data_IF_537607882617
#
_entry.id   IF_537607882617
#
_cell.length_a   1.000
_cell.length_b   1.000
_cell.length_c   1.000
_cell.angle_alpha   90.00
_cell.angle_beta   90.00
_cell.angle_gamma   90.00
#
_symmetry.space_group_name_H-M   'P 1'
#
loop_
_entity.id
_entity.type
_entity.pdbx_description
1 polymer ?
#
# COMPACT_ATOMS: atom_id res chain seq x y z
N UNK A 1 10.14 -20.77 9.97
CA UNK A 1 9.40 -19.06 10.11
C UNK A 1 10.03 -18.51 10.69
N UNK A 2 10.27 -17.05 9.83
CA UNK A 2 11.30 -16.07 10.81
C UNK A 2 10.24 -15.12 11.53
N UNK A 3 10.90 -14.50 11.75
CA UNK A 3 10.16 -13.28 13.07
C UNK A 3 10.74 -12.32 12.79
N UNK A 4 10.10 -11.13 11.96
CA UNK A 4 10.09 -9.46 11.90
C UNK A 4 9.25 -8.01 12.70
N UNK A 5 10.02 -7.07 12.62
CA UNK A 5 9.38 -6.36 13.34
C UNK A 5 8.57 -5.81 12.35
N UNK A 6 7.02 -5.18 12.30
CA UNK A 6 6.18 -4.55 11.69
C UNK A 6 7.11 -3.62 10.05
N UNK A 7 7.68 -2.64 10.83
CA UNK A 7 8.74 -2.02 10.23
C UNK A 7 9.87 -2.13 9.10
N UNK A 8 10.19 -3.46 9.59
CA UNK A 8 11.30 -4.21 9.19
C UNK A 8 10.58 -4.87 7.96
N UNK A 9 9.52 -5.62 8.50
CA UNK A 9 8.65 -6.16 6.95
C UNK A 9 8.08 -5.16 6.00
N UNK A 10 7.72 -3.63 6.27
CA UNK A 10 7.12 -2.91 5.65
C UNK A 10 8.36 -2.32 4.71
N UNK A 11 9.81 -2.33 5.36
CA UNK A 11 10.72 -1.77 4.17
C UNK A 11 11.57 -2.62 3.70
N UNK A 12 11.81 -4.04 4.05
CA UNK A 12 11.88 -5.52 3.35
C UNK A 12 10.87 -5.64 2.12
N UNK A 13 9.58 -5.18 2.40
CA UNK A 13 8.22 -5.36 1.29
C UNK A 13 8.74 -4.31 0.07
N UNK A 14 8.92 -2.95 0.62
CA UNK A 14 8.98 -2.48 -0.10
C UNK A 14 10.22 -2.24 -1.41
N UNK A 15 11.29 -2.73 -0.74
CA UNK A 15 12.41 -2.82 -1.11
C UNK A 15 12.41 -4.21 -2.20
N UNK A 16 11.72 -5.21 -1.75
CA UNK A 16 11.81 -5.65 -3.36
C UNK A 16 10.78 -5.86 -4.03
N UNK A 17 9.99 -4.48 -3.88
CA UNK A 17 8.77 -4.03 -5.01
C UNK A 17 9.23 -3.27 -5.91
N UNK A 18 10.82 -2.26 -5.44
CA UNK A 18 10.90 -1.25 -6.12
C UNK A 18 11.78 -1.88 -6.95
N UNK A 19 12.17 -2.89 -7.93
CA UNK A 19 12.53 -2.96 -8.88
C UNK A 19 11.49 -3.58 -10.08
N UNK A 20 10.09 -3.94 -9.60
CA UNK A 20 8.70 -4.28 -10.36
C UNK A 20 8.18 -2.85 -10.52
N UNK A 21 8.80 -1.78 -10.22
CA UNK A 21 7.52 -0.33 -10.45
C UNK A 21 7.76 0.08 -11.98
N UNK A 22 6.62 0.06 -12.51
CA UNK A 22 6.45 0.91 -13.54
C UNK A 22 6.35 1.83 -13.96
N UNK A 23 6.60 2.81 -15.15
CA UNK A 23 6.98 3.97 -15.72
C UNK A 23 5.78 5.11 -14.75
N UNK A 24 4.43 4.49 -14.55
CA UNK A 24 3.21 5.60 -14.35
C UNK A 24 3.82 5.32 -12.41
N UNK A 25 3.95 4.32 -12.15
CA UNK A 25 4.68 3.90 -10.34
C UNK A 25 5.24 4.66 -10.08
N UNK A 26 6.68 5.05 -10.76
CA UNK A 26 7.92 5.99 -10.87
C UNK A 26 7.16 7.43 -11.00
N UNK A 27 6.93 7.71 -12.02
CA UNK A 27 6.39 8.87 -12.37
C UNK A 27 5.63 9.56 -11.15
N UNK A 28 4.42 8.91 -10.77
CA UNK A 28 3.44 9.47 -9.32
C UNK A 28 4.53 9.54 -8.20
N UNK A 29 5.07 8.26 -8.10
CA UNK A 29 5.64 8.32 -7.04
C UNK A 29 6.88 9.46 -6.75
N UNK A 30 7.05 10.11 -7.87
CA UNK A 30 8.09 11.35 -7.83
C UNK A 30 7.85 12.39 -7.91
N UNK A 31 5.82 12.98 -8.77
CA UNK A 31 5.86 13.99 -9.28
C UNK A 31 4.55 13.80 -8.79
N UNK A 32 3.85 13.87 -8.09
CA UNK A 32 2.25 13.55 -7.31
C UNK A 32 2.20 13.76 -6.37
N UNK A 33 3.55 13.41 -5.18
CA UNK A 33 3.65 13.84 -3.91
C UNK A 33 4.45 14.90 -3.64
N UNK A 34 4.01 15.91 -3.22
CA UNK A 34 4.71 16.66 -3.01
C UNK A 34 5.35 17.12 -1.51
N UNK A 35 5.19 16.15 -0.60
CA UNK A 35 5.51 16.00 1.09
C UNK A 35 6.46 14.92 0.39
N UNK A 36 7.93 15.27 1.00
CA UNK A 36 9.45 14.22 0.89
C UNK A 36 9.60 14.07 2.52
N UNK A 37 9.32 12.56 2.75
CA UNK A 37 9.96 12.51 3.89
C UNK A 37 11.30 12.91 4.34
N UNK A 38 11.40 12.02 5.70
CA UNK A 38 12.82 12.63 5.94
C UNK A 38 13.76 11.55 5.93
N UNK A 39 14.55 12.06 4.98
CA UNK A 39 15.32 11.23 3.90
C UNK A 39 16.58 11.45 3.44
N UNK A 40 17.63 11.09 3.15
CA UNK A 40 19.02 11.42 2.63
C UNK A 40 18.54 11.46 1.17
N UNK A 41 18.21 12.71 0.89
CA UNK A 41 18.04 13.06 -0.51
C UNK A 41 19.05 14.19 -1.06
N UNK A 42 19.72 13.78 -1.95
CA UNK A 42 20.41 15.29 -2.47
C UNK A 42 19.47 16.26 -2.68
N UNK A 43 19.92 17.49 -2.86
CA UNK A 43 19.23 18.60 -2.83
C UNK A 43 18.81 19.33 -4.02
N UNK A 44 19.68 18.97 -5.03
CA UNK A 44 19.08 18.22 -7.09
C UNK A 44 18.66 17.80 -7.07
N UNK A 45 18.09 16.72 -6.50
CA UNK A 45 17.03 15.90 -6.55
C UNK A 45 15.95 16.22 -5.60
N UNK A 46 16.15 16.05 -4.62
CA UNK A 46 14.99 17.11 -3.97
C UNK A 46 14.49 18.19 -4.57
N UNK A 47 14.99 19.70 -5.30
CA UNK A 47 14.35 20.05 -5.55
C UNK A 47 13.50 19.77 -7.38
N UNK A 48 14.02 18.68 -7.82
CA UNK A 48 13.12 17.66 -9.06
C UNK A 48 12.01 17.71 -8.35
N UNK A 49 11.95 16.72 -7.30
CA UNK A 49 10.81 16.59 -7.09
C UNK A 49 9.06 17.21 -6.45
N UNK A 50 10.00 18.76 -5.28
CA UNK A 50 9.55 19.84 -5.12
C UNK A 50 9.24 20.27 -6.16
N UNK A 51 9.60 20.68 -7.79
CA UNK A 51 8.89 21.24 -8.52
C UNK A 51 8.36 20.36 -9.75
N UNK A 52 7.77 19.55 -9.26
CA UNK A 52 7.86 17.98 -10.11
C UNK A 52 8.33 18.06 -11.18
N UNK A 53 9.36 17.94 -11.41
CA UNK A 53 10.72 18.16 -12.41
C UNK A 53 11.42 17.46 -12.56
N UNK A 54 11.59 15.88 -12.59
CA UNK A 54 12.17 14.83 -12.56
C UNK A 54 12.61 14.68 -14.13
N UNK A 55 13.93 15.00 -14.04
CA UNK A 55 15.15 14.32 -15.15
C UNK A 55 15.02 13.60 -15.68
N UNK A 56 14.98 12.11 -14.47
CA UNK A 56 15.34 10.77 -14.72
C UNK A 56 14.58 9.89 -13.79
N UNK A 57 13.78 9.27 -14.02
CA UNK A 57 12.68 8.56 -13.20
C UNK A 57 13.75 7.41 -12.35
N UNK A 58 14.84 6.83 -13.17
CA UNK A 58 15.24 5.47 -12.80
C UNK A 58 16.80 5.21 -12.26
N UNK A 59 16.89 7.52 -11.73
CA UNK A 59 18.23 7.69 -10.96
C UNK A 59 18.29 7.11 -9.55
N UNK A 60 19.14 5.87 -9.09
CA UNK A 60 19.64 5.02 -8.20
C UNK A 60 19.48 5.98 -7.30
N UNK A 61 19.80 7.69 -6.88
CA UNK A 61 19.33 8.51 -5.66
C UNK A 61 18.50 8.78 -5.54
N UNK A 62 17.23 8.23 -6.38
CA UNK A 62 15.94 8.38 -5.96
C UNK A 62 15.52 6.81 -4.55
N UNK A 63 16.54 6.08 -4.74
CA UNK A 63 15.88 4.88 -3.89
C UNK A 63 15.66 4.98 -2.69
N UNK A 64 16.62 5.76 -1.46
CA UNK A 64 15.82 6.20 -0.35
C UNK A 64 14.16 6.79 -0.20
N UNK A 65 14.11 7.54 -1.38
CA UNK A 65 12.86 8.48 -1.27
C UNK A 65 11.27 7.28 -1.50
N UNK A 66 11.99 6.40 -2.50
CA UNK A 66 10.81 5.32 -3.47
C UNK A 66 10.81 4.76 -2.01
N UNK A 67 11.76 4.11 -1.74
CA UNK A 67 11.28 2.65 -0.50
C UNK A 67 10.71 3.57 0.21
N UNK A 68 10.53 4.92 1.18
CA UNK A 68 10.14 5.35 2.06
C UNK A 68 8.74 5.91 1.75
N UNK A 69 8.39 6.56 0.42
CA UNK A 69 7.20 6.07 -0.32
C UNK A 69 5.98 5.11 -0.42
N UNK A 70 6.71 3.99 -0.65
CA UNK A 70 6.35 2.94 -0.81
C UNK A 70 5.83 2.48 0.91
N UNK A 71 6.58 2.35 1.60
CA UNK A 71 6.86 2.17 3.23
C UNK A 71 5.66 2.94 3.42
N UNK A 72 5.25 4.05 3.75
CA UNK A 72 4.19 4.72 3.82
C UNK A 72 2.79 4.29 3.58
N UNK A 73 2.23 4.06 2.21
CA UNK A 73 1.69 3.47 1.97
C UNK A 73 1.15 1.93 2.19
N UNK A 74 2.29 1.09 2.62
CA UNK A 74 2.17 -0.63 3.57
C UNK A 74 2.03 -0.03 4.70
N UNK A 75 1.83 0.94 6.09
CA UNK A 75 1.32 1.25 6.56
C UNK A 75 -0.06 1.18 7.20
N UNK A 76 -0.68 0.89 6.11
CA UNK A 76 -2.08 1.23 6.21
C UNK A 76 -2.89 -0.42 6.13
N UNK A 77 -1.86 -1.49 5.79
CA UNK A 77 -2.26 -2.81 5.73
C UNK A 77 -1.75 -3.45 7.00
N UNK A 78 -2.50 -4.28 7.10
CA UNK A 78 -2.61 -5.68 8.46
C UNK A 78 -1.48 -6.20 8.37
N UNK A 79 -0.98 -6.84 9.47
CA UNK A 79 0.42 -7.91 9.85
C UNK A 79 -0.08 -9.40 8.73
N UNK A 80 -1.23 -9.79 8.62
CA UNK A 80 -1.37 -10.84 8.25
C UNK A 80 -1.49 -10.63 7.05
N UNK A 81 -1.39 -9.22 6.09
CA UNK A 81 -1.37 -8.99 4.40
C UNK A 81 0.31 -8.84 4.02
N UNK A 82 0.69 -8.16 5.23
CA UNK A 82 2.08 -7.68 4.77
C UNK A 82 3.19 -9.47 4.87
N UNK A 83 2.62 -10.06 6.04
CA UNK A 83 3.05 -11.73 6.01
C UNK A 83 2.89 -12.03 4.50
N UNK A 84 1.14 -12.24 4.37
CA UNK A 84 1.40 -12.99 3.16
C UNK A 84 2.41 -12.32 1.64
N UNK A 85 2.07 -10.80 1.50
CA UNK A 85 3.31 -10.30 0.92
C UNK A 85 4.76 -10.47 0.71
N UNK A 86 5.02 -10.68 2.00
CA UNK A 86 6.37 -11.58 2.14
C UNK A 86 6.68 -13.11 1.85
N UNK A 87 5.45 -14.08 2.14
CA UNK A 87 5.70 -15.06 1.57
C UNK A 87 5.35 -15.02 0.21
N UNK A 88 4.73 -14.48 -0.54
CA UNK A 88 5.08 -14.22 -2.16
C UNK A 88 5.62 -14.02 -2.43
N UNK A 89 6.33 -13.52 -2.21
CA UNK A 89 8.14 -12.74 -2.36
C UNK A 89 9.36 -13.25 -2.45
N UNK A 90 8.96 -14.07 -1.22
CA UNK A 90 10.52 -14.26 -0.92
C UNK A 90 10.31 -16.16 -0.81
N UNK A 91 9.00 -16.68 -1.06
CA UNK A 91 8.64 -18.59 -0.32
C UNK A 91 9.07 -18.26 0.89
N UNK A 92 9.28 -17.27 2.23
CA UNK A 92 9.55 -17.64 3.42
C UNK A 92 7.84 -17.41 4.08
N UNK A 93 7.36 -18.49 5.16
CA UNK A 93 6.77 -17.63 6.20
C UNK A 93 7.06 -17.00 7.25
N UNK A 94 6.87 -15.67 6.83
CA UNK A 94 6.92 -14.68 8.32
C UNK A 94 6.37 -14.31 9.37
N UNK A 95 6.52 -14.26 10.49
CA UNK A 95 5.51 -14.09 11.31
C UNK A 95 6.07 -12.39 11.76
N UNK A 96 5.12 -11.56 12.02
CA UNK A 96 5.41 -9.96 12.22
C UNK A 96 4.81 -9.30 13.69
N UNK A 97 5.88 -8.98 14.37
CA UNK A 97 5.65 -8.34 15.61
C UNK A 97 5.44 -6.65 15.43
N UNK A 98 5.04 -6.25 16.51
CA UNK A 98 4.25 -4.70 16.57
C UNK A 98 3.06 -4.26 16.37
N UNK A 99 2.80 -3.73 16.68
CA UNK A 99 1.23 -3.07 16.83
C UNK A 99 0.22 -2.64 15.54
N UNK A 100 -0.30 -3.17 14.46
CA UNK A 100 -1.03 -2.33 13.71
C UNK A 100 -2.08 -2.13 14.49
N UNK A 101 -2.73 -0.66 14.09
CA UNK A 101 -4.11 0.05 14.48
C UNK A 101 -4.89 -0.03 13.53
N UNK A 102 -5.86 -1.10 13.95
CA UNK A 102 -7.73 -1.22 13.01
C UNK A 102 -7.61 -0.24 12.82
N UNK A 103 -8.61 0.09 11.54
CA UNK A 103 -9.32 1.77 11.41
C UNK A 103 -11.04 1.01 12.00
N UNK A 104 -11.91 2.09 11.97
CA UNK A 104 -12.69 1.77 13.21
C UNK A 104 -13.99 0.72 12.25
N UNK A 105 -13.85 1.08 11.27
CA UNK A 105 -14.98 0.16 10.65
C UNK A 105 -14.31 -1.12 9.59
N UNK A 106 -15.17 -2.15 9.54
CA UNK A 106 -14.91 -3.31 9.05
C UNK A 106 -14.81 -3.61 7.79
N UNK A 107 -14.42 -3.74 6.56
CA UNK A 107 -14.79 -4.32 5.06
C UNK A 107 -15.60 -5.33 4.99
N UNK A 108 -16.62 -5.51 3.95
CA UNK A 108 -17.42 -6.62 4.54
C UNK A 108 -17.26 -7.59 3.49
N UNK A 109 -16.57 -7.35 2.84
CA UNK A 109 -15.99 -8.28 1.72
C UNK A 109 -14.56 -9.14 2.39
N UNK A 110 -14.01 -9.10 3.30
CA UNK A 110 -13.19 -9.62 3.91
C UNK A 110 -12.60 -9.64 5.62
N UNK A 111 -13.61 -8.67 6.14
CA UNK A 111 -13.90 -9.34 7.64
C UNK A 111 -12.79 -7.97 8.17
N UNK A 112 -11.65 -7.16 7.33
CA UNK A 112 -10.28 -6.67 7.84
C UNK A 112 -11.04 -5.03 8.24
N UNK A 113 -10.51 -4.87 9.39
CA UNK A 113 -11.02 -3.87 9.51
C UNK A 113 -10.30 -2.85 9.10
N UNK A 114 -10.54 -2.28 8.09
CA UNK A 114 -9.33 -1.13 7.11
C UNK A 114 -10.35 -0.43 6.50
N UNK A 115 -11.57 0.56 7.12
CA UNK A 115 -12.35 1.32 6.36
C UNK A 115 -12.21 2.81 7.20
N UNK A 116 -12.36 3.41 7.22
CA UNK A 116 -12.70 5.12 8.61
C UNK A 116 -14.39 4.91 8.49
N UNK A 117 -14.69 4.81 7.55
CA UNK A 117 -16.32 4.43 8.02
C UNK A 117 -16.70 3.77 7.00
N UNK A 118 -18.26 2.91 7.03
CA UNK A 118 -18.98 2.32 6.02
C UNK A 118 -19.50 2.70 5.02
N UNK A 119 -20.02 2.09 3.85
CA UNK A 119 -20.84 2.75 2.76
C UNK A 119 -19.95 4.27 2.38
N UNK A 120 -19.14 4.88 2.30
CA UNK A 120 -18.25 5.55 1.62
C UNK A 120 -17.38 5.85 0.48
N UNK A 121 -17.64 4.81 -0.12
CA UNK A 121 -16.53 4.59 -1.41
C UNK A 121 -15.12 4.73 -1.08
N UNK A 122 -15.01 4.07 0.26
CA UNK A 122 -13.17 3.54 0.23
C UNK A 122 -13.38 2.22 -0.08
N UNK A 123 -11.89 2.15 -0.43
CA UNK A 123 -11.46 1.06 -1.31
C UNK A 123 -10.38 0.09 -0.08
N UNK A 124 -10.71 -1.22 0.20
CA UNK A 124 -10.36 -1.95 1.39
C UNK A 124 -8.85 -2.02 1.13
N UNK A 125 -7.98 -1.67 1.71
CA UNK A 125 -6.44 -1.98 1.53
C UNK A 125 -6.13 -3.23 1.73
N UNK A 126 -6.82 -4.32 2.27
CA UNK A 126 -6.90 -6.02 2.08
C UNK A 126 -6.90 -6.13 1.09
N UNK A 127 -8.56 -6.37 0.61
CA UNK A 127 -9.18 -7.17 -0.72
C UNK A 127 -9.50 -6.08 -1.80
N UNK A 128 -8.87 -4.86 -1.60
CA UNK A 128 -9.07 -3.66 -2.77
C UNK A 128 -10.58 -3.87 -3.34
N UNK A 129 -11.52 -4.37 -2.60
CA UNK A 129 -12.85 -4.05 -2.88
C UNK A 129 -13.37 -2.92 -1.99
N UNK A 130 -14.07 -2.10 -2.94
CA UNK A 130 -14.72 -0.18 -2.83
C UNK A 130 -16.25 -0.67 -1.77
N UNK A 131 -16.16 -0.07 -0.67
CA UNK A 131 -17.51 0.05 0.43
C UNK A 131 -18.11 0.71 -0.82
N UNK A 132 -18.91 0.41 -1.69
CA UNK A 132 -20.26 1.21 -2.12
C UNK A 132 -21.37 1.40 -1.47
N UNK A 133 -21.21 0.46 0.24
CA UNK A 133 -22.83 0.31 0.37
C UNK A 133 -23.52 -0.78 0.37
N UNK A 134 -22.49 -2.18 -0.08
CA UNK A 134 -23.34 -3.61 0.04
C UNK A 134 -23.23 -3.64 1.20
N UNK A 135 -24.14 -5.06 1.18
CA UNK A 135 -23.93 -5.53 2.88
C UNK A 135 -24.77 -6.67 2.73
N UNK A 136 -25.62 -7.15 3.53
CA UNK A 136 -26.17 -8.27 3.83
C UNK A 136 -27.71 -8.19 3.07
N UNK A 137 -28.22 -7.23 3.14
CA UNK A 137 -29.27 -7.28 2.75
C UNK A 137 -29.33 -7.41 0.95
N UNK A 138 -28.35 -7.37 0.02
CA UNK A 138 -27.76 -7.28 -1.49
C UNK A 138 -26.31 -8.14 -1.64
N UNK A 139 -25.75 -9.00 -0.48
CA UNK A 139 -24.44 -9.85 -0.65
C UNK A 139 -24.65 -10.54 -1.77
N UNK A 140 -25.19 -11.08 -2.64
CA UNK A 140 -25.34 -11.92 -3.73
C UNK A 140 -25.38 -10.75 -5.03
N UNK A 141 -25.57 -9.20 -4.83
CA UNK A 141 -25.58 -8.80 -6.11
C UNK A 141 -24.52 -8.34 -6.59
N UNK A 142 -24.34 -8.22 -8.23
CA UNK A 142 -23.12 -7.48 -8.91
C UNK A 142 -23.30 -6.56 -8.79
N UNK A 143 -22.78 -5.18 -8.00
CA UNK A 143 -22.91 -3.97 -8.15
C UNK A 143 -21.79 -3.23 -9.31
N UNK A 144 -21.03 -3.89 -9.82
CA UNK A 144 -19.80 -3.40 -10.80
C UNK A 144 -19.04 -2.44 -10.13
N UNK A 145 -18.43 -1.90 -10.95
CA UNK A 145 -17.71 -0.73 -10.78
C UNK A 145 -16.25 -1.29 -9.94
N UNK A 146 -15.66 -0.23 -9.19
CA UNK A 146 -14.25 -1.10 -8.88
C UNK A 146 -14.29 -2.39 -8.57
N UNK A 147 -15.37 -2.64 -7.68
CA UNK A 147 -15.47 -4.23 -7.67
C UNK A 147 -15.92 -4.86 -8.50
N UNK A 148 -16.01 -4.70 -9.91
CA UNK A 148 -15.70 -6.03 -10.97
C UNK A 148 -17.04 -6.97 -11.46
N UNK A 149 -16.88 -7.67 -10.76
CA UNK A 149 -17.45 -9.21 -11.20
C UNK A 149 -17.73 -9.80 -9.60
N UNK A 150 -17.24 -8.82 -7.96
CA UNK A 150 -17.28 -9.57 -7.20
C UNK A 150 -18.23 -9.48 -6.28
N UNK A 151 -19.36 -9.99 -5.60
CA UNK A 151 -20.14 -9.90 -4.47
C UNK A 151 -19.46 -10.10 -3.26
N UNK A 152 -20.24 -10.00 -2.33
CA UNK A 152 -19.72 -10.80 -0.89
C UNK A 152 -19.96 -11.86 -0.97
N UNK A 153 -20.33 -12.96 -1.10
CA UNK A 153 -20.80 -14.20 -1.27
C UNK A 153 -20.06 -14.65 -2.41
#
# INVERSE_FOLDING_TARGET
MTTLTRDDAISRIAELRLPKLDYEELYFALTENANIPDVDLPDDLRQQVERAKVKDLHDPRFIPLLIARQSERLREYTNRYLSECLEAETGESVVLTGAYTPLPAICPCCGAASLEEQGVWEICTVCWWEDDGQGDHNADDVLGGPNGGQSLT
#
